data_IF_453064133481
#
_entry.id   IF_453064133481
#
_cell.length_a   1.000
_cell.length_b   1.000
_cell.length_c   1.000
_cell.angle_alpha   90.00
_cell.angle_beta   90.00
_cell.angle_gamma   90.00
#
_symmetry.space_group_name_H-M   'P 1'
#
loop_
_entity.id
_entity.type
_entity.pdbx_description
1 polymer ?
#
# COMPACT_ATOMS: atom_id res chain seq x y z
N UNK A 1 6.96 -19.08 -10.34
CA UNK A 1 7.04 -19.80 -9.07
C UNK A 1 5.95 -20.66 -8.58
N UNK A 2 5.83 -21.98 -8.66
CA UNK A 2 4.61 -22.88 -8.71
C UNK A 2 4.70 -23.27 -7.26
N UNK A 3 4.19 -23.25 -6.15
CA UNK A 3 4.25 -23.42 -4.93
C UNK A 3 4.04 -25.42 -4.68
N UNK A 4 5.33 -25.39 -4.77
CA UNK A 4 5.31 -26.75 -4.77
C UNK A 4 4.56 -27.86 -3.03
N UNK A 5 4.31 -28.45 -3.23
CA UNK A 5 3.71 -28.96 -1.63
C UNK A 5 5.06 -29.28 -0.77
N UNK A 6 4.75 -29.00 -0.05
CA UNK A 6 5.93 -29.13 1.09
C UNK A 6 7.04 -27.91 1.35
N UNK A 7 6.76 -26.50 0.42
CA UNK A 7 7.54 -25.52 0.60
C UNK A 7 6.29 -24.70 1.33
N UNK A 8 6.88 -23.81 2.29
CA UNK A 8 6.73 -22.62 3.11
C UNK A 8 6.25 -21.64 1.78
N UNK A 9 5.01 -21.03 1.93
CA UNK A 9 5.01 -19.74 0.72
C UNK A 9 5.82 -18.69 1.44
N UNK A 10 6.42 -17.70 0.76
CA UNK A 10 7.26 -16.35 1.22
C UNK A 10 6.24 -15.96 2.16
N UNK A 11 6.43 -15.41 3.38
CA UNK A 11 5.63 -14.50 4.28
C UNK A 11 5.19 -13.09 3.07
N UNK A 12 3.96 -12.94 2.98
CA UNK A 12 3.86 -12.02 2.69
C UNK A 12 2.85 -10.54 4.58
N UNK A 13 3.85 -9.34 3.61
CA UNK A 13 3.62 -8.22 5.00
C UNK A 13 2.24 -7.41 4.50
N UNK A 14 1.13 -6.93 5.37
CA UNK A 14 0.25 -6.24 5.07
C UNK A 14 0.44 -4.30 5.06
N UNK A 15 1.20 -4.04 5.35
CA UNK A 15 1.63 -3.21 5.40
C UNK A 15 3.43 -2.57 4.95
N UNK A 16 3.39 -1.71 3.91
CA UNK A 16 4.47 -1.32 3.53
C UNK A 16 5.59 -1.06 4.13
N UNK A 17 5.32 -0.02 5.34
CA UNK A 17 6.31 0.36 5.79
C UNK A 17 6.90 -0.72 6.35
N UNK A 18 6.40 -1.49 7.39
CA UNK A 18 6.93 -2.69 7.95
C UNK A 18 7.33 -3.86 7.21
N UNK A 19 6.79 -4.13 5.69
CA UNK A 19 8.11 -4.70 4.30
C UNK A 19 9.16 -3.83 4.22
N UNK A 20 9.13 -2.61 4.05
CA UNK A 20 10.39 -2.05 3.87
C UNK A 20 11.22 -1.70 5.28
N UNK A 21 10.80 -1.74 6.55
CA UNK A 21 11.86 -1.96 7.49
C UNK A 21 12.19 -3.51 7.91
N UNK A 22 12.01 -4.42 7.46
CA UNK A 22 11.90 -5.72 7.54
C UNK A 22 12.90 -5.90 6.42
N UNK A 23 12.74 -5.58 5.49
CA UNK A 23 13.56 -5.88 4.21
C UNK A 23 15.15 -5.07 3.93
N UNK A 24 14.84 -3.98 4.88
CA UNK A 24 16.07 -2.85 4.56
C UNK A 24 16.46 -1.87 6.03
N UNK A 25 15.68 -1.83 7.17
CA UNK A 25 16.40 -0.66 7.83
C UNK A 25 16.38 -1.61 9.14
N UNK A 26 16.27 -2.76 9.35
CA UNK A 26 16.67 -3.64 10.43
C UNK A 26 18.28 -4.30 10.21
N UNK A 27 18.29 -4.48 8.91
CA UNK A 27 19.79 -4.84 8.95
C UNK A 27 21.39 -4.39 9.52
N UNK A 28 20.81 -2.91 9.71
CA UNK A 28 22.86 -2.92 10.60
C UNK A 28 22.14 -2.94 12.07
N UNK A 29 20.74 -3.46 12.32
CA UNK A 29 20.62 -4.14 13.87
C UNK A 29 21.12 -5.01 14.35
N UNK A 30 20.95 -5.53 13.17
CA UNK A 30 21.25 -7.58 12.91
C UNK A 30 22.26 -7.97 13.52
N UNK A 31 22.93 -8.73 14.19
CA UNK A 31 23.75 -9.73 14.49
C UNK A 31 24.12 -10.55 12.97
N UNK A 32 25.60 -11.19 13.36
CA UNK A 32 26.33 -11.79 12.11
C UNK A 32 24.71 -13.06 11.44
N UNK A 33 24.65 -13.67 12.54
CA UNK A 33 24.17 -14.69 11.99
C UNK A 33 22.14 -14.37 11.58
N UNK A 34 21.69 -13.22 12.68
CA UNK A 34 20.14 -12.87 11.93
C UNK A 34 20.77 -12.58 10.54
N UNK A 35 21.58 -11.51 10.97
CA UNK A 35 21.58 -10.83 9.40
C UNK A 35 21.51 -12.17 7.69
N UNK A 36 22.48 -12.78 8.07
CA UNK A 36 22.58 -14.42 7.22
C UNK A 36 21.46 -15.44 7.15
N UNK A 37 20.17 -15.25 8.16
CA UNK A 37 19.39 -15.49 8.02
C UNK A 37 17.66 -15.05 7.26
N UNK A 38 18.39 -13.00 7.35
CA UNK A 38 17.36 -12.18 6.63
C UNK A 38 17.55 -12.07 5.25
N UNK A 39 18.49 -12.57 5.16
CA UNK A 39 19.33 -12.11 3.65
C UNK A 39 18.86 -13.09 2.73
N UNK A 40 18.54 -14.93 3.37
CA UNK A 40 17.87 -15.45 2.86
C UNK A 40 16.11 -15.66 2.72
N UNK A 41 15.84 -15.05 3.55
CA UNK A 41 13.65 -14.68 3.47
C UNK A 41 13.71 -14.05 2.20
N UNK A 42 12.89 -14.50 1.60
CA UNK A 42 11.88 -13.48 0.72
C UNK A 42 11.01 -13.29 1.25
N UNK A 43 10.68 -12.03 1.43
CA UNK A 43 9.41 -11.10 1.56
C UNK A 43 8.67 -10.35 0.72
N UNK A 44 7.61 -10.58 0.73
CA UNK A 44 6.55 -10.04 -0.19
C UNK A 44 5.92 -8.68 0.94
N UNK A 45 5.65 -7.85 0.33
CA UNK A 45 4.43 -6.46 0.11
C UNK A 45 3.19 -7.68 -0.48
N UNK A 46 2.27 -7.30 0.41
CA UNK A 46 1.09 -7.64 0.10
C UNK A 46 0.34 -7.54 -0.38
N UNK A 47 0.95 -6.48 -0.97
CA UNK A 47 0.79 -5.68 -2.91
C UNK A 47 1.00 -5.94 -3.94
N UNK A 48 2.51 -6.51 -3.45
CA UNK A 48 3.09 -7.21 -4.51
C UNK A 48 2.59 -8.30 -4.47
N UNK A 49 2.12 -9.06 -3.66
CA UNK A 49 2.23 -10.40 -3.93
C UNK A 49 0.61 -10.64 -3.90
N UNK A 50 -0.27 -9.51 -3.61
CA UNK A 50 -1.45 -9.76 -3.98
C UNK A 50 -1.81 -9.35 -5.80
N UNK A 51 -0.91 -8.80 -6.29
CA UNK A 51 -0.76 -7.94 -7.68
C UNK A 51 -0.48 -9.05 -8.79
N UNK A 52 0.58 -9.97 -8.56
CA UNK A 52 1.69 -10.92 -9.01
C UNK A 52 1.07 -12.26 -9.22
N UNK A 53 0.31 -12.73 -7.76
CA UNK A 53 0.00 -13.64 -7.50
C UNK A 53 -1.38 -14.13 -7.29
N UNK A 54 -2.39 -12.89 -6.32
CA UNK A 54 -3.22 -13.44 -6.26
C UNK A 54 -4.47 -13.06 -7.49
N UNK A 55 -4.28 -11.92 -7.92
CA UNK A 55 -4.71 -10.63 -8.65
C UNK A 55 -5.56 -11.82 -10.39
N UNK A 56 -4.29 -12.18 -10.63
CA UNK A 56 -4.58 -13.37 -12.01
C UNK A 56 -5.14 -14.53 -12.11
N UNK A 57 -5.66 -14.89 -11.08
CA UNK A 57 -6.09 -16.25 -10.38
C UNK A 57 -7.48 -16.02 -9.86
N UNK A 58 -8.01 -15.05 -9.97
CA UNK A 58 -9.40 -14.27 -9.48
C UNK A 58 -10.23 -13.63 -10.36
N UNK A 59 -11.46 -13.94 -10.68
CA UNK A 59 -12.12 -13.68 -11.76
C UNK A 59 -12.66 -12.32 -11.03
N UNK A 60 -12.31 -10.50 -11.70
CA UNK A 60 -13.20 -9.45 -11.42
C UNK A 60 -14.65 -9.76 -11.67
N UNK A 61 -15.20 -9.62 -10.87
CA UNK A 61 -16.61 -9.79 -10.99
C UNK A 61 -17.00 -8.53 -11.18
N UNK A 62 -16.84 -7.76 -10.36
CA UNK A 62 -17.45 -6.10 -9.93
C UNK A 62 -16.47 -5.11 -10.09
N UNK A 63 -16.13 -4.29 -10.91
CA UNK A 63 -15.44 -2.60 -10.71
C UNK A 63 -16.10 -1.87 -9.98
N UNK A 64 -15.28 -0.78 -9.33
CA UNK A 64 -16.01 0.52 -8.87
C UNK A 64 -15.76 1.23 -9.69
N UNK A 65 -16.23 2.50 -9.58
CA UNK A 65 -16.34 3.33 -10.62
C UNK A 65 -14.98 4.18 -10.91
N UNK A 66 -14.60 4.53 -9.50
CA UNK A 66 -13.17 5.08 -9.77
C UNK A 66 -12.84 5.24 -8.12
N UNK A 67 -11.49 5.17 -8.22
CA UNK A 67 -10.33 5.09 -7.11
C UNK A 67 -9.27 5.62 -7.34
N UNK A 68 -9.20 6.35 -5.82
CA UNK A 68 -7.41 7.02 -5.76
C UNK A 68 -6.97 6.53 -4.89
N UNK A 69 -5.99 6.87 -5.14
CA UNK A 69 -4.47 5.90 -4.89
C UNK A 69 -3.49 6.52 -4.37
N UNK A 70 -3.06 6.51 -2.87
CA UNK A 70 -2.34 7.02 -2.55
C UNK A 70 -0.88 6.06 -2.14
N UNK A 71 0.01 6.17 -2.69
CA UNK A 71 1.33 5.13 -2.70
C UNK A 71 2.14 5.83 -1.78
N UNK A 72 2.35 4.89 -1.20
CA UNK A 72 3.55 5.70 0.36
C UNK A 72 4.56 5.67 0.37
N UNK A 73 5.60 6.72 1.03
CA UNK A 73 6.59 6.66 1.10
C UNK A 73 7.73 5.29 0.72
N UNK A 74 7.19 4.39 2.09
CA UNK A 74 7.30 2.91 2.08
C UNK A 74 7.39 1.97 0.87
N UNK A 75 5.85 2.22 0.24
CA UNK A 75 6.03 1.90 -1.76
C UNK A 75 6.91 2.37 -2.61
N UNK A 76 7.70 3.01 -2.63
CA UNK A 76 8.37 4.24 -3.09
C UNK A 76 9.68 3.35 -3.01
N UNK A 77 10.16 3.35 -2.00
CA UNK A 77 11.26 2.84 -1.21
C UNK A 77 11.63 1.17 -1.68
N UNK A 78 10.23 0.57 -1.84
CA UNK A 78 10.25 -0.77 -2.31
C UNK A 78 10.13 -0.95 -3.82
N UNK A 79 9.66 -0.16 -4.37
CA UNK A 79 9.53 -0.44 -5.97
C UNK A 79 8.11 -0.79 -6.31
N UNK A 80 7.23 -0.81 -5.16
CA UNK A 80 6.03 -1.08 -5.25
C UNK A 80 4.91 -0.36 -5.63
N UNK A 81 5.18 1.04 -5.78
CA UNK A 81 4.00 1.73 -6.69
C UNK A 81 3.25 1.46 -7.37
N UNK A 82 3.90 0.68 -8.92
CA UNK A 82 3.65 0.08 -9.89
C UNK A 82 2.70 -0.87 -9.49
N UNK A 83 2.69 -1.75 -9.10
CA UNK A 83 2.02 -2.97 -7.98
C UNK A 83 0.15 -2.29 -7.58
N UNK A 84 0.77 -1.53 -6.78
CA UNK A 84 -0.48 -0.84 -6.68
C UNK A 84 -1.51 -0.21 -7.59
N UNK A 85 -0.80 0.84 -8.52
CA UNK A 85 -1.87 1.25 -9.51
C UNK A 85 -2.47 0.33 -10.63
N UNK A 86 -1.46 -0.94 -10.87
CA UNK A 86 -1.83 -1.93 -11.37
C UNK A 86 -2.85 -2.92 -10.81
N UNK A 87 -2.86 -2.98 -9.64
CA UNK A 87 -3.75 -3.88 -8.95
C UNK A 87 -5.46 -2.75 -8.86
N UNK A 88 -5.01 -1.87 -8.03
CA UNK A 88 -6.28 -0.66 -8.13
C UNK A 88 -6.91 -0.34 -9.71
N UNK A 89 -5.77 -0.36 -10.60
CA UNK A 89 -6.35 -0.39 -12.58
C UNK A 89 -7.44 -1.46 -12.75
N UNK A 90 -7.06 -2.94 -12.38
CA UNK A 90 -7.78 -4.40 -12.33
C UNK A 90 -8.74 -4.05 -11.65
N UNK A 91 -9.12 -3.04 -10.65
CA UNK A 91 -10.50 -3.39 -9.60
C UNK A 91 -11.53 -1.92 -9.64
N UNK A 92 -11.03 -1.21 -10.68
CA UNK A 92 -12.04 0.21 -10.78
C UNK A 92 -11.72 0.53 -12.39
N UNK A 93 -12.84 1.16 -12.71
CA UNK A 93 -13.06 2.01 -14.32
C UNK A 93 -12.14 3.25 -14.42
N UNK A 94 -12.24 4.20 -13.27
CA UNK A 94 -11.22 5.29 -13.29
C UNK A 94 -10.43 5.03 -12.25
N UNK A 95 -9.11 5.35 -12.57
CA UNK A 95 -7.89 5.82 -11.40
C UNK A 95 -7.54 6.98 -11.60
N UNK A 96 -7.36 7.62 -10.06
CA UNK A 96 -6.96 8.73 -9.93
C UNK A 96 -5.08 8.22 -9.07
N UNK A 97 -4.39 9.24 -9.56
CA UNK A 97 -3.31 9.36 -8.69
C UNK A 97 -2.71 10.41 -8.80
N UNK A 98 -2.70 11.25 -7.68
CA UNK A 98 -2.65 12.91 -7.23
C UNK A 98 -1.27 12.98 -8.07
N UNK A 99 -0.79 13.71 -8.77
CA UNK A 99 0.72 14.26 -9.56
C UNK A 99 1.67 14.91 -8.65
N UNK A 100 0.81 15.52 -7.78
CA UNK A 100 1.51 16.19 -6.26
C UNK A 100 1.66 15.07 -5.42
N UNK A 101 1.15 13.95 -5.36
CA UNK A 101 1.70 12.65 -4.20
C UNK A 101 3.04 12.24 -3.67
N UNK A 102 3.42 12.58 -2.80
CA UNK A 102 4.01 12.78 -1.79
C UNK A 102 4.19 12.01 -0.25
N UNK A 103 5.21 12.25 0.46
CA UNK A 103 5.20 11.80 2.04
C UNK A 103 4.31 12.48 2.82
N UNK A 104 2.93 11.38 3.54
CA UNK A 104 2.06 12.39 4.19
C UNK A 104 2.60 12.66 5.72
N UNK A 105 3.61 12.84 5.58
CA UNK A 105 4.78 13.33 7.25
C UNK A 105 3.65 13.14 8.12
N UNK A 106 3.35 11.78 8.56
CA UNK A 106 2.07 11.57 9.19
C UNK A 106 3.20 10.52 10.01
N UNK A 107 4.27 10.15 10.21
CA UNK A 107 5.54 9.83 10.73
C UNK A 107 5.41 8.90 12.10
N UNK A 108 4.56 7.58 11.86
CA UNK A 108 4.15 6.83 12.40
C UNK A 108 3.11 6.90 13.42
N UNK A 109 3.19 6.60 14.88
CA UNK A 109 2.11 7.21 15.67
C UNK A 109 2.19 8.83 16.05
N UNK A 110 2.87 9.94 15.21
CA UNK A 110 3.30 11.07 15.96
C UNK A 110 2.19 12.16 15.11
N UNK A 111 1.60 11.70 14.00
CA UNK A 111 0.35 12.13 13.38
C UNK A 111 -0.89 11.94 14.05
N UNK A 112 -0.96 11.14 14.69
CA UNK A 112 -1.61 11.30 16.04
C UNK A 112 -2.02 12.16 17.23
N UNK A 113 -0.83 12.91 16.87
CA UNK A 113 -0.83 13.80 18.31
C UNK A 113 -0.61 14.86 17.90
N UNK A 114 -0.26 15.29 16.34
CA UNK A 114 0.10 16.35 15.41
C UNK A 114 -0.01 16.16 13.38
N UNK A 115 -1.13 16.71 13.78
CA UNK A 115 -1.63 16.68 12.49
C UNK A 115 -1.76 17.68 11.50
N UNK A 116 -0.65 18.71 12.38
CA UNK A 116 -0.58 19.75 11.37
C UNK A 116 0.92 19.85 9.86
N UNK A 117 2.17 18.63 10.32
CA UNK A 117 2.60 18.60 9.67
C UNK A 117 1.72 17.80 8.10
N UNK A 118 0.83 16.83 8.57
CA UNK A 118 -0.04 16.20 7.94
C UNK A 118 -0.55 16.45 6.98
N UNK A 119 -1.51 17.73 7.12
CA UNK A 119 -2.23 19.09 6.90
C UNK A 119 -1.34 19.51 5.53
N UNK A 120 -0.18 19.88 6.48
CA UNK A 120 0.59 20.52 5.36
C UNK A 120 1.51 20.25 3.96
N UNK A 121 1.88 19.10 4.50
CA UNK A 121 3.12 17.96 3.51
C UNK A 121 1.58 17.56 2.46
N UNK A 122 0.38 17.43 2.40
CA UNK A 122 -1.17 16.89 1.70
C UNK A 122 -1.27 17.93 0.99
N UNK A 123 -1.39 19.14 1.48
CA UNK A 123 -2.24 20.05 0.98
C UNK A 123 -2.88 20.19 -0.54
N UNK A 124 -1.60 20.16 -1.02
CA UNK A 124 -2.14 20.25 -2.65
C UNK A 124 -2.52 18.80 -2.97
N UNK A 125 -2.17 17.91 -2.38
CA UNK A 125 -2.63 16.11 -2.86
C UNK A 125 -3.99 16.03 -2.52
N UNK A 126 -4.77 16.51 -1.53
CA UNK A 126 -5.63 16.61 -0.72
C UNK A 126 -6.72 17.73 -1.57
N UNK A 127 -6.36 18.77 -2.14
CA UNK A 127 -7.12 19.60 -3.31
C UNK A 127 -7.45 18.30 -4.38
N UNK A 128 -6.47 18.15 -4.85
CA UNK A 128 -7.06 17.12 -5.98
C UNK A 128 -7.86 16.22 -5.73
N UNK A 129 -7.70 14.97 -4.63
CA UNK A 129 -8.43 14.42 -4.10
C UNK A 129 -9.94 14.56 -4.28
N UNK A 130 -9.66 15.82 -3.13
CA UNK A 130 -11.41 16.24 -2.98
C UNK A 130 -11.92 16.79 -4.28
N UNK A 131 -11.44 17.05 -5.17
CA UNK A 131 -11.68 17.65 -6.33
C UNK A 131 -12.36 16.64 -7.45
N UNK A 132 -11.63 15.65 -7.59
CA UNK A 132 -12.03 14.04 -8.14
C UNK A 132 -12.89 13.78 -7.65
N UNK A 133 -13.63 13.40 -6.45
CA UNK A 133 -15.14 13.17 -5.97
C UNK A 133 -14.76 11.41 -6.23
N UNK A 134 -13.74 11.02 -6.07
CA UNK A 134 -13.84 9.19 -6.29
C UNK A 134 -13.91 8.91 -5.21
N UNK A 135 -14.44 7.18 -6.09
CA UNK A 135 -15.76 6.31 -5.07
C UNK A 135 -14.89 6.14 -3.95
N UNK A 136 -14.02 5.38 -4.12
CA UNK A 136 -13.18 4.81 -2.86
C UNK A 136 -11.56 5.16 -3.22
N UNK A 137 -11.00 5.20 -1.98
CA UNK A 137 -9.57 5.45 -1.82
C UNK A 137 -8.66 4.35 -1.46
N UNK A 138 -7.86 3.86 -1.85
CA UNK A 138 -6.65 3.21 -1.29
C UNK A 138 -5.32 3.69 -1.01
N UNK A 139 -4.94 2.66 0.17
CA UNK A 139 -3.41 2.58 0.35
C UNK A 139 -2.62 1.41 0.38
N UNK A 140 -1.65 1.53 1.14
CA UNK A 140 -0.99 0.05 1.25
C UNK A 140 -0.10 0.11 2.71
N UNK A 141 -0.73 1.20 3.47
CA UNK A 141 -0.07 1.15 5.23
C UNK A 141 -1.40 2.00 5.84
N UNK A 142 -1.30 1.34 6.80
CA UNK A 142 -2.82 1.76 7.81
C UNK A 142 -2.63 3.35 8.76
N UNK A 143 -0.90 3.67 9.05
CA UNK A 143 -1.07 5.11 9.27
C UNK A 143 -0.73 6.21 7.96
N UNK A 144 -0.81 5.83 7.32
CA UNK A 144 -0.38 6.75 5.56
C UNK A 144 -2.58 6.32 5.32
N UNK A 145 -3.26 5.38 6.00
CA UNK A 145 -4.40 5.51 5.50
C UNK A 145 -5.35 6.65 6.85
N UNK A 146 -4.82 6.54 7.91
CA UNK A 146 -5.18 7.48 8.97
C UNK A 146 -5.16 9.18 7.94
N UNK A 147 -3.91 9.03 8.47
CA UNK A 147 -3.25 10.43 7.88
C UNK A 147 -4.10 11.00 6.30
N UNK A 148 -3.69 10.54 5.48
CA UNK A 148 -4.63 10.56 4.23
C UNK A 148 -5.95 11.15 4.28
N UNK A 149 -6.99 10.36 5.31
CA UNK A 149 -8.25 10.40 5.79
C UNK A 149 -8.50 11.19 6.25
N UNK A 150 -7.37 12.10 7.48
CA UNK A 150 -7.50 13.31 8.25
C UNK A 150 -7.01 14.51 7.23
N UNK A 151 -6.48 14.56 6.59
CA UNK A 151 -6.04 15.57 5.09
C UNK A 151 -7.29 15.56 4.13
N UNK A 152 -7.79 14.97 3.64
CA UNK A 152 -8.58 14.47 2.01
C UNK A 152 -10.08 14.19 2.94
N UNK A 153 -10.36 14.21 4.21
CA UNK A 153 -12.23 14.07 4.99
C UNK A 153 -12.38 12.66 3.76
N UNK A 154 -11.74 11.80 3.32
CA UNK A 154 -12.26 10.55 3.10
C UNK A 154 -11.71 9.55 3.48
N UNK A 155 -12.14 8.16 3.48
CA UNK A 155 -11.72 6.98 4.34
C UNK A 155 -11.09 6.12 3.23
N UNK A 156 -9.70 6.19 3.83
CA UNK A 156 -8.35 5.16 3.16
C UNK A 156 -8.71 3.66 3.63
N UNK A 157 -8.57 2.94 2.45
CA UNK A 157 -8.35 1.37 3.20
C UNK A 157 -7.16 1.02 2.40
N UNK A 158 -6.65 -0.13 2.49
CA UNK A 158 -6.17 -1.13 2.02
C UNK A 158 -6.73 -1.59 0.52
N UNK A 159 -5.65 -1.34 -0.39
CA UNK A 159 -6.35 -1.89 -1.76
C UNK A 159 -6.84 -2.98 -2.21
N UNK A 160 -6.21 -4.15 -0.71
CA UNK A 160 -6.76 -5.59 -0.73
C UNK A 160 -8.03 -5.88 -0.31
N UNK A 161 -8.71 -4.94 0.38
CA UNK A 161 -9.93 -4.77 0.75
C UNK A 161 -10.66 -4.87 -0.46
N UNK A 162 -10.49 -4.01 -1.47
CA UNK A 162 -11.45 -3.44 -2.56
C UNK A 162 -11.00 -4.85 -3.59
N UNK A 163 -9.63 -5.58 -3.26
CA UNK A 163 -9.58 -6.56 -3.98
C UNK A 163 -10.37 -7.77 -3.63
N UNK A 164 -10.92 -7.89 -2.45
CA UNK A 164 -11.66 -9.09 -2.27
C UNK A 164 -13.58 -8.84 -2.47
N UNK A 165 -13.32 -7.38 -2.43
CA UNK A 165 -14.80 -7.65 -2.43
C UNK A 165 -14.95 -7.27 -4.07
N UNK A 166 -14.06 -7.25 -5.21
CA UNK A 166 -14.29 -7.46 -6.50
C UNK A 166 -14.33 -8.98 -6.86
N UNK A 167 -13.69 -9.67 -6.01
CA UNK A 167 -13.64 -11.00 -6.02
C UNK A 167 -13.74 -12.24 -5.17
N UNK A 168 -15.59 -11.76 -5.01
CA UNK A 168 -15.79 -12.99 -3.78
C UNK A 168 -15.78 -14.57 -4.98
N UNK A 169 -15.85 -15.48 -3.70
CA UNK A 169 -16.01 -16.65 -3.88
C UNK A 169 -16.55 -17.44 -5.15
#
# INVERSE_FOLDING_TARGET
>A
MELEQGRCAPPAVDASSCTFGLASEILPYLGYEQRARQERLTLFDSVTWAARHLAPRMPVVRKVDSVAVYATCSTQHLGVTGDLINLAASLADDVLVPDTMTCCAFAGDRGLLHPEPTASATAREAEQVRSASSSVHVSANRTCEVGMGQATESVYESVIFLLEEATPP
#
